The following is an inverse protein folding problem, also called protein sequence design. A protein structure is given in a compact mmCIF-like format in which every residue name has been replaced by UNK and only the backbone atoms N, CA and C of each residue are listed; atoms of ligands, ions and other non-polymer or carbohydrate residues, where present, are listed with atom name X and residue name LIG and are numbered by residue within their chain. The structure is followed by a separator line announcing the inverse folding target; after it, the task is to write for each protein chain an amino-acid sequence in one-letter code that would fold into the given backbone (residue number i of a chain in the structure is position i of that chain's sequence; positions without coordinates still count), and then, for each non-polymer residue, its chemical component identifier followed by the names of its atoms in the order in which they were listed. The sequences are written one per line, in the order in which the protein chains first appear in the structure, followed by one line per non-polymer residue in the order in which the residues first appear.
data_IF_308638025140
#
_entry.id   IF_308638025140
#
_cell.length_a   1.000
_cell.length_b   1.000
_cell.length_c   1.000
_cell.angle_alpha   90.00
_cell.angle_beta   90.00
_cell.angle_gamma   90.00
#
_symmetry.space_group_name_H-M   'P 1'
#
loop_
_entity.id
_entity.type
_entity.pdbx_description
1 polymer ?
#
# COMPACT_ATOMS: atom_id res chain seq x y z
N UNK A 1 4.80 29.43 23.32
CA UNK A 1 5.50 28.72 24.03
C UNK A 1 4.65 27.34 23.06
N UNK A 2 5.99 26.37 21.93
CA UNK A 2 5.71 25.72 21.28
C UNK A 2 5.70 24.28 22.18
N UNK A 3 4.32 23.95 21.84
CA UNK A 3 3.63 22.50 21.79
C UNK A 3 4.04 21.44 20.33
N UNK A 4 4.98 20.99 19.81
CA UNK A 4 5.14 19.97 18.78
C UNK A 4 4.95 18.35 19.63
N UNK A 5 3.58 18.13 19.00
CA UNK A 5 2.70 17.01 18.87
C UNK A 5 3.49 15.83 18.25
N UNK A 6 4.14 14.88 19.21
CA UNK A 6 4.84 13.75 18.00
C UNK A 6 3.89 12.71 18.15
N UNK A 7 3.63 11.89 17.54
CA UNK A 7 2.94 11.07 17.30
C UNK A 7 2.99 10.39 18.06
N UNK A 8 1.96 10.21 19.14
CA UNK A 8 1.84 8.92 20.39
C UNK A 8 2.00 7.52 19.96
N UNK A 9 2.93 6.95 20.27
CA UNK A 9 2.60 4.96 19.71
C UNK A 9 2.26 4.11 21.10
N UNK A 10 1.24 4.71 21.64
CA UNK A 10 0.65 3.50 22.38
C UNK A 10 -0.20 2.76 22.05
N UNK A 11 -0.06 1.40 22.55
CA UNK A 11 -1.20 0.33 22.35
C UNK A 11 -1.55 0.08 23.39
N UNK A 12 -3.63 0.60 23.23
CA UNK A 12 -4.21 0.17 24.57
C UNK A 12 -5.20 -0.80 23.88
N UNK A 13 -4.74 -2.20 24.04
CA UNK A 13 -5.57 -3.06 23.35
C UNK A 13 -6.69 -3.51 25.09
N UNK A 14 -7.88 -2.82 24.65
CA UNK A 14 -8.92 -3.25 25.80
C UNK A 14 -9.17 -4.56 25.71
N UNK A 15 -9.11 -5.85 26.27
CA UNK A 15 -9.51 -7.07 26.07
C UNK A 15 -11.17 -6.58 26.89
N UNK A 16 -12.28 -6.63 26.22
CA UNK A 16 -13.23 -6.84 26.17
C UNK A 16 -13.62 -8.45 26.55
N UNK A 17 -13.82 -8.86 27.24
CA UNK A 17 -14.60 -10.39 27.90
C UNK A 17 -16.23 -9.90 27.07
N UNK A 18 -16.55 -10.39 26.46
CA UNK A 18 -17.81 -10.76 25.70
C UNK A 18 -18.41 -12.24 26.51
N UNK A 19 -19.22 -12.14 28.25
CA UNK A 19 -19.64 -13.12 28.32
C UNK A 19 -20.85 -13.51 27.07
N UNK A 20 -20.44 -14.94 26.73
CA UNK A 20 -21.79 -15.46 25.58
C UNK A 20 -22.31 -16.48 26.82
N UNK A 21 -23.30 -16.00 27.20
CA UNK A 21 -24.33 -17.06 28.05
C UNK A 21 -24.92 -17.92 27.00
N UNK A 22 -24.73 -18.79 27.23
CA UNK A 22 -24.88 -20.39 26.89
C UNK A 22 -26.44 -20.55 26.86
N UNK A 23 -27.52 -20.14 25.94
CA UNK A 23 -28.89 -20.40 25.55
C UNK A 23 -28.79 -22.05 25.06
N UNK A 24 -28.87 -23.11 25.79
CA UNK A 24 -29.72 -24.29 25.36
C UNK A 24 -30.73 -24.29 24.01
N UNK A 25 -30.60 -24.42 23.13
CA UNK A 25 -31.63 -25.22 21.84
C UNK A 25 -31.61 -26.62 22.04
N UNK A 26 -32.38 -27.52 22.25
CA UNK A 26 -32.59 -29.20 22.09
C UNK A 26 -32.90 -29.13 20.28
N UNK A 27 -32.24 -30.17 19.96
CA UNK A 27 -32.68 -31.14 18.21
C UNK A 27 -33.66 -32.37 18.99
N UNK A 28 -34.93 -31.52 18.10
CA UNK A 28 -36.27 -32.36 18.13
C UNK A 28 -35.67 -33.76 17.02
N UNK A 29 -36.04 -34.72 17.44
CA UNK A 29 -36.01 -35.90 16.62
C UNK A 29 -37.39 -36.73 15.42
N UNK A 30 -36.31 -36.53 14.75
CA UNK A 30 -37.01 -37.46 14.15
C UNK A 30 -36.24 -38.38 13.06
N UNK A 31 -36.56 -39.46 13.14
CA UNK A 31 -36.22 -41.06 12.85
C UNK A 31 -36.60 -41.02 11.50
N UNK A 32 -35.62 -41.74 10.64
CA UNK A 32 -35.34 -43.04 9.40
C UNK A 32 -33.99 -43.91 9.72
N UNK A 33 -34.68 -45.13 9.81
CA UNK A 33 -33.53 -46.11 9.72
C UNK A 33 -33.24 -46.97 8.10
N UNK A 34 -31.86 -47.20 8.00
CA UNK A 34 -32.03 -48.13 7.36
C UNK A 34 -30.45 -48.84 7.47
N UNK A 35 -30.23 -50.42 8.02
CA UNK A 35 -28.74 -50.52 8.31
C UNK A 35 -28.19 -50.63 7.14
N UNK A 36 -26.74 -50.73 6.78
CA UNK A 36 -25.94 -52.77 6.74
C UNK A 36 -24.62 -52.38 7.20
N UNK A 37 -24.86 -53.36 8.59
CA UNK A 37 -23.38 -53.54 9.10
C UNK A 37 -22.07 -54.24 7.99
N UNK A 38 -21.09 -53.66 8.00
CA UNK A 38 -19.90 -54.75 8.08
C UNK A 38 -19.02 -54.56 9.17
N UNK A 39 -18.72 -55.43 10.37
CA UNK A 39 -17.84 -55.77 11.00
C UNK A 39 -16.27 -55.65 10.95
N UNK A 40 -15.07 -54.68 10.86
CA UNK A 40 -13.84 -55.61 11.35
C UNK A 40 -12.89 -54.81 12.91
N UNK A 41 -12.84 -56.12 13.62
CA UNK A 41 -12.17 -55.76 15.20
C UNK A 41 -10.65 -55.25 15.15
N UNK A 42 -10.32 -54.38 15.76
CA UNK A 42 -9.69 -54.14 16.59
C UNK A 42 -8.17 -54.46 16.21
N UNK A 43 -6.75 -53.75 16.24
CA UNK A 43 -5.76 -54.42 17.22
C UNK A 43 -4.82 -52.38 17.47
N UNK A 44 -4.94 -52.99 19.09
CA UNK A 44 -4.23 -51.62 19.60
C UNK A 44 -2.64 -51.96 19.80
N UNK A 45 -1.52 -51.15 19.32
CA UNK A 45 -0.55 -51.37 19.90
C UNK A 45 0.26 -49.95 20.11
N UNK A 46 0.51 -50.12 21.37
CA UNK A 46 1.27 -48.78 22.00
C UNK A 46 2.60 -49.63 22.73
N UNK A 47 3.38 -48.47 21.90
CA UNK A 47 5.22 -48.16 22.58
C UNK A 47 5.79 -47.49 21.18
N UNK A 48 6.73 -46.72 21.47
CA UNK A 48 7.43 -46.38 22.76
C UNK A 48 8.41 -44.98 22.51
N UNK A 49 8.55 -44.09 23.34
CA UNK A 49 8.66 -42.65 22.94
C UNK A 49 10.42 -42.68 22.28
N UNK A 50 10.88 -41.80 21.91
CA UNK A 50 12.27 -41.12 21.96
C UNK A 50 11.85 -39.38 21.80
N UNK A 51 11.75 -38.95 22.86
CA UNK A 51 11.99 -37.26 22.62
C UNK A 51 13.57 -37.37 22.85
N UNK A 52 14.18 -36.47 22.16
CA UNK A 52 15.60 -36.12 22.71
C UNK A 52 15.68 -34.91 23.35
N UNK A 53 15.41 -34.11 24.79
CA UNK A 53 15.40 -32.54 24.88
C UNK A 53 16.74 -32.16 24.53
N UNK A 54 16.68 -30.97 24.43
CA UNK A 54 17.27 -30.00 25.19
C UNK A 54 16.97 -28.39 25.71
N UNK A 55 17.33 -28.23 27.12
CA UNK A 55 16.80 -27.09 27.78
C UNK A 55 17.83 -25.67 27.61
N UNK A 56 16.74 -24.62 27.73
CA UNK A 56 17.39 -23.47 28.83
C UNK A 56 16.55 -23.14 29.57
N UNK A 57 15.44 -23.07 30.21
CA UNK A 57 15.59 -22.21 31.82
C UNK A 57 14.51 -21.08 31.66
N UNK A 58 13.84 -20.89 31.69
CA UNK A 58 13.26 -20.20 33.27
C UNK A 58 13.27 -20.46 34.34
N UNK A 59 13.36 -19.15 34.89
CA UNK A 59 13.25 -18.79 36.41
C UNK A 59 12.40 -18.01 36.84
N UNK A 60 11.13 -18.45 37.28
CA UNK A 60 10.25 -18.31 38.09
C UNK A 60 10.71 -17.07 39.32
N UNK A 61 10.36 -15.97 39.99
CA UNK A 61 10.62 -16.27 41.29
C UNK A 61 8.64 -15.29 41.79
N UNK A 62 8.08 -15.89 42.68
CA UNK A 62 6.74 -15.47 43.09
C UNK A 62 7.13 -14.24 43.84
N UNK A 63 6.06 -13.56 43.44
CA UNK A 63 4.65 -12.57 44.58
C UNK A 63 5.45 -11.76 45.49
N UNK A 64 4.64 -10.73 46.78
CA UNK A 64 3.35 -10.77 46.46
C UNK A 64 2.53 -9.30 46.12
N UNK A 65 1.25 -9.47 46.22
CA UNK A 65 0.44 -8.88 46.08
C UNK A 65 0.16 -7.43 46.71
N UNK A 66 0.40 -6.27 46.42
CA UNK A 66 -0.55 -5.09 47.04
C UNK A 66 -1.53 -4.28 46.62
N UNK A 67 -3.25 -4.46 46.98
CA UNK A 67 -3.90 -3.18 46.18
C UNK A 67 -3.77 -1.99 46.44
N UNK A 68 -3.53 -1.40 45.23
CA UNK A 68 -4.14 0.33 45.78
C UNK A 68 -5.38 0.94 44.46
N UNK A 69 -6.32 1.18 44.48
CA UNK A 69 -7.49 1.60 44.11
C UNK A 69 -6.74 2.90 44.05
N UNK A 70 -6.46 4.19 43.58
CA UNK A 70 -6.44 5.58 43.24
C UNK A 70 -7.06 5.91 41.96
N UNK A 71 -8.41 6.68 41.44
CA UNK A 71 -9.11 7.80 40.66
C UNK A 71 -7.55 8.88 40.71
N UNK A 72 -7.63 9.27 39.70
CA UNK A 72 -6.82 10.57 39.66
C UNK A 72 -6.41 11.69 37.89
N UNK A 73 -7.39 11.82 37.45
CA UNK A 73 -7.37 13.50 37.14
C UNK A 73 -5.98 13.66 35.89
N UNK A 74 -6.89 13.97 34.94
CA UNK A 74 -5.87 15.05 33.69
C UNK A 74 -5.15 16.04 34.79
N UNK A 75 -3.63 15.94 34.21
CA UNK A 75 -3.23 16.88 34.89
C UNK A 75 -2.22 17.29 33.69
N UNK A 76 -2.39 18.26 33.01
CA UNK A 76 -1.98 19.66 32.06
C UNK A 76 -0.65 20.18 33.02
N UNK A 77 0.47 19.41 32.88
CA UNK A 77 1.85 20.31 33.31
C UNK A 77 2.49 20.46 31.68
N UNK A 78 2.63 21.77 31.52
CA UNK A 78 3.78 22.20 30.92
C UNK A 78 5.25 22.03 31.37
N UNK A 79 5.91 21.32 30.19
CA UNK A 79 7.37 21.30 30.37
C UNK A 79 7.93 22.43 29.21
N UNK A 80 9.20 23.48 28.73
CA UNK A 80 9.72 23.48 27.75
C UNK A 80 10.90 22.87 27.50
N UNK A 81 10.78 21.99 26.47
CA UNK A 81 11.72 21.51 25.66
C UNK A 81 12.28 22.01 23.82
N UNK A 82 13.59 22.35 23.52
CA UNK A 82 13.65 23.51 22.96
C UNK A 82 13.78 23.41 21.08
N UNK A 83 13.76 24.28 20.33
CA UNK A 83 13.82 24.46 18.90
C UNK A 83 15.43 23.95 18.49
N UNK A 84 15.10 22.57 18.86
CA UNK A 84 16.67 22.12 18.13
C UNK A 84 16.53 22.55 16.45
N UNK A 85 15.42 22.14 15.61
CA UNK A 85 15.28 22.08 14.23
C UNK A 85 15.24 23.59 13.44
N UNK A 86 14.59 24.00 13.99
CA UNK A 86 14.19 25.70 14.21
C UNK A 86 14.67 26.94 13.89
N UNK A 87 16.33 26.99 14.69
CA UNK A 87 17.38 27.72 14.74
C UNK A 87 18.33 27.65 13.78
N UNK A 88 18.93 27.28 12.31
CA UNK A 88 20.10 27.34 11.98
C UNK A 88 19.51 27.92 10.78
N UNK A 89 20.39 29.55 10.57
CA UNK A 89 20.47 30.10 9.36
C UNK A 89 21.16 28.95 8.49
N UNK A 90 20.90 27.92 7.55
CA UNK A 90 21.78 27.06 6.74
C UNK A 90 21.70 27.73 5.54
N UNK A 91 23.22 27.52 5.66
CA UNK A 91 24.38 27.64 4.08
C UNK A 91 23.34 26.19 3.71
N UNK A 92 22.74 25.95 2.98
CA UNK A 92 22.51 24.87 1.77
C UNK A 92 24.11 23.99 1.42
N UNK A 93 24.13 23.43 2.09
CA UNK A 93 25.16 21.98 1.86
C UNK A 93 24.74 21.75 0.45
N UNK A 94 25.35 22.06 -0.73
CA UNK A 94 24.73 21.62 -1.98
C UNK A 94 25.40 20.11 -2.47
N UNK A 95 25.31 19.19 -1.08
CA UNK A 95 25.59 17.60 -1.94
C UNK A 95 24.50 17.17 -3.04
N UNK A 96 24.10 16.96 -3.92
CA UNK A 96 22.37 16.49 -4.88
C UNK A 96 22.47 15.46 -4.30
N UNK A 97 21.34 14.84 -4.02
CA UNK A 97 20.42 13.81 -3.27
C UNK A 97 20.78 12.54 -4.55
N UNK A 98 21.25 11.60 -4.58
CA UNK A 98 21.23 10.65 -4.99
C UNK A 98 19.77 10.39 -5.77
N UNK A 99 19.16 10.48 -7.21
CA UNK A 99 18.39 10.31 -7.67
C UNK A 99 17.73 8.40 -8.44
N UNK A 100 19.41 8.26 -8.38
CA UNK A 100 18.45 6.59 -8.35
C UNK A 100 18.71 6.13 -7.40
N UNK A 101 17.30 5.26 -7.01
CA UNK A 101 16.88 4.53 -6.20
C UNK A 101 17.61 3.51 -5.52
N UNK A 102 18.22 2.36 -5.59
CA UNK A 102 18.76 1.67 -5.27
C UNK A 102 20.35 2.29 -4.53
N UNK A 103 20.42 3.19 -5.49
CA UNK A 103 22.26 3.50 -4.69
C UNK A 103 21.61 5.10 -3.31
N UNK A 104 20.28 5.66 -3.48
CA UNK A 104 19.63 6.44 -2.54
C UNK A 104 20.43 5.84 -0.94
N UNK A 105 20.31 4.64 -0.77
CA UNK A 105 20.34 3.91 0.58
C UNK A 105 21.83 3.84 1.45
N UNK A 106 22.73 4.35 -0.02
CA UNK A 106 24.42 4.15 0.24
C UNK A 106 25.01 5.45 1.04
N UNK A 107 24.96 5.78 2.50
CA UNK A 107 25.90 6.92 2.54
C UNK A 107 26.83 6.46 4.05
N UNK A 108 28.44 7.33 3.35
CA UNK A 108 28.85 6.97 4.54
C UNK A 108 29.02 7.14 6.21
N UNK A 109 29.27 6.77 7.01
CA UNK A 109 29.30 6.90 8.62
C UNK A 109 29.91 7.85 9.19
N UNK A 110 30.47 8.52 8.30
CA UNK A 110 31.18 9.90 9.17
C UNK A 110 30.64 10.65 9.79
N UNK A 111 28.87 11.09 9.70
CA UNK A 111 29.04 11.51 10.86
C UNK A 111 27.83 11.57 12.10
N UNK A 112 28.25 10.34 12.73
CA UNK A 112 27.38 9.69 13.50
C UNK A 112 27.18 10.59 14.42
N UNK A 113 26.54 11.65 14.76
CA UNK A 113 26.66 12.80 15.99
C UNK A 113 25.86 11.55 17.33
N UNK A 114 26.80 11.61 18.10
CA UNK A 114 26.09 10.61 19.69
C UNK A 114 25.36 11.33 20.11
N UNK A 115 24.55 10.66 20.26
CA UNK A 115 22.88 10.86 20.69
C UNK A 115 23.25 10.93 22.33
N UNK A 116 22.88 12.33 22.65
CA UNK A 116 22.75 12.27 24.00
C UNK A 116 21.25 11.49 24.85
N UNK A 117 21.67 10.65 25.23
CA UNK A 117 19.93 9.83 25.68
C UNK A 117 19.83 10.77 27.32
N UNK A 118 18.44 11.26 26.89
CA UNK A 118 18.00 12.06 27.32
C UNK A 118 16.54 11.15 28.07
N UNK A 119 16.55 11.02 29.33
CA UNK A 119 15.63 10.35 29.96
C UNK A 119 13.87 11.23 29.49
N UNK A 120 13.45 9.85 29.15
CA UNK A 120 12.13 10.34 28.66
C UNK A 120 10.93 9.58 27.57
N UNK A 121 10.24 8.46 28.45
CA UNK A 121 9.18 7.43 27.74
C UNK A 121 10.08 6.79 26.17
N UNK A 122 10.50 5.69 26.55
CA UNK A 122 10.87 5.29 24.96
C UNK A 122 10.06 4.92 23.78
N UNK A 123 9.64 5.59 23.32
CA UNK A 123 9.01 5.54 22.41
C UNK A 123 9.45 5.17 20.64
N UNK A 124 9.23 4.44 20.09
CA UNK A 124 10.34 4.02 18.78
C UNK A 124 10.50 4.79 17.76
N UNK A 125 11.12 5.35 17.77
CA UNK A 125 11.54 6.40 16.54
C UNK A 125 12.01 6.01 15.40
N UNK A 126 11.10 6.48 14.18
CA UNK A 126 11.51 5.64 13.02
C UNK A 126 12.43 7.20 12.31
N UNK A 127 13.82 6.62 12.20
CA UNK A 127 14.45 7.54 10.88
C UNK A 127 14.36 7.67 9.59
N UNK A 128 14.21 8.93 8.76
CA UNK A 128 13.68 9.12 8.11
C UNK A 128 14.42 7.91 6.48
N UNK A 129 15.85 7.57 6.75
CA UNK A 129 16.20 6.20 6.39
C UNK A 129 15.19 5.24 6.02
N UNK A 130 14.32 4.93 6.97
CA UNK A 130 13.88 3.72 7.01
C UNK A 130 12.15 4.47 5.89
N UNK A 131 12.44 5.66 5.55
CA UNK A 131 11.38 5.56 4.39
C UNK A 131 11.70 4.76 2.93
N UNK A 132 12.90 5.23 2.67
CA UNK A 132 13.80 4.67 1.93
C UNK A 132 13.99 2.80 1.89
N UNK A 133 14.75 2.41 2.83
CA UNK A 133 14.91 0.84 3.46
C UNK A 133 13.16 0.02 3.17
N UNK A 134 12.68 0.70 3.38
CA UNK A 134 11.11 0.31 3.88
C UNK A 134 10.18 -0.18 2.16
N UNK A 135 10.58 0.97 1.13
CA UNK A 135 10.43 0.98 0.07
C UNK A 135 11.14 0.39 -1.23
N UNK A 136 12.05 -0.44 -0.43
CA UNK A 136 12.89 -1.55 -1.64
C UNK A 136 12.09 -3.16 -1.28
N UNK A 137 10.89 -3.26 -0.73
CA UNK A 137 9.92 -4.47 -1.24
C UNK A 137 9.73 -4.45 -2.44
N UNK A 138 9.04 -3.32 -3.02
CA UNK A 138 8.70 -2.99 -4.30
C UNK A 138 10.03 -3.18 -5.38
N UNK A 139 10.19 -3.96 -6.12
CA UNK A 139 11.21 -4.28 -6.85
C UNK A 139 10.55 -3.91 -8.14
N UNK A 140 9.74 -3.84 -8.53
CA UNK A 140 8.72 -3.11 -9.46
C UNK A 140 7.91 -2.13 -9.74
N UNK A 141 7.69 -0.97 -10.35
CA UNK A 141 7.37 0.04 -10.19
C UNK A 141 5.58 0.07 -10.24
N UNK A 142 5.46 -0.78 -11.26
CA UNK A 142 4.03 -0.69 -11.39
C UNK A 142 3.26 -1.37 -10.65
N UNK A 143 4.43 -2.61 -9.93
CA UNK A 143 3.16 -3.23 -8.07
C UNK A 143 3.33 -1.80 -7.29
N UNK A 144 4.05 -1.19 -7.45
CA UNK A 144 3.89 0.06 -6.43
C UNK A 144 2.51 0.82 -6.92
N UNK A 145 2.64 1.17 -8.38
CA UNK A 145 1.14 1.82 -8.85
C UNK A 145 -0.21 1.18 -8.58
N UNK A 146 0.03 0.21 -8.60
CA UNK A 146 -1.16 -0.75 -8.11
C UNK A 146 -1.76 -0.89 -6.47
N UNK A 147 -0.66 -0.82 -5.94
CA UNK A 147 -0.98 -0.69 -4.31
C UNK A 147 -1.53 0.71 -4.39
N UNK A 148 -1.15 1.90 -4.77
CA UNK A 148 -2.00 2.92 -4.69
C UNK A 148 -3.55 2.63 -5.62
N UNK A 149 -3.58 2.26 -6.28
CA UNK A 149 -4.85 1.83 -6.85
C UNK A 149 -5.91 0.65 -6.09
N UNK A 150 -5.43 0.11 -5.59
CA UNK A 150 -5.87 -0.68 -4.68
C UNK A 150 -6.28 -0.05 -3.46
N UNK A 151 -5.82 1.38 -3.26
CA UNK A 151 -6.65 1.78 -2.17
C UNK A 151 -7.64 2.89 -2.73
N UNK A 152 -7.86 3.38 -4.17
CA UNK A 152 -8.95 3.60 -4.69
C UNK A 152 -10.21 2.69 -4.82
N UNK A 153 -9.46 1.63 -5.49
CA UNK A 153 -10.93 0.44 -5.27
C UNK A 153 -11.31 -0.09 -4.14
N UNK A 154 -11.20 -0.03 -2.97
CA UNK A 154 -11.37 0.01 -1.69
C UNK A 154 -12.31 1.01 -1.56
N UNK A 155 -12.59 2.05 -2.03
CA UNK A 155 -12.96 3.28 -2.08
C UNK A 155 -14.38 3.60 -2.62
N UNK A 156 -14.88 2.49 -3.80
CA UNK A 156 -16.07 2.11 -4.44
C UNK A 156 -17.27 1.79 -3.84
N UNK A 157 -17.19 1.19 -2.37
CA UNK A 157 -17.91 1.27 -1.54
C UNK A 157 -18.42 2.49 -0.46
N UNK A 158 -17.48 3.41 -1.11
CA UNK A 158 -17.73 4.99 -0.54
C UNK A 158 -17.91 5.32 -1.55
N UNK A 159 -18.50 5.40 -2.55
CA UNK A 159 -18.79 5.83 -3.97
C UNK A 159 -17.92 6.30 -5.64
N UNK A 160 -16.91 5.76 -4.78
CA UNK A 160 -15.87 5.53 -5.93
C UNK A 160 -16.42 5.41 -7.56
N UNK A 161 -16.07 6.35 -8.74
CA UNK A 161 -16.67 5.84 -9.64
C UNK A 161 -15.69 5.66 -10.82
N UNK A 162 -14.22 6.41 -10.22
CA UNK A 162 -12.96 6.23 -11.09
C UNK A 162 -11.48 6.19 -10.41
N UNK A 163 -10.75 5.58 -10.99
CA UNK A 163 -9.12 6.33 -10.56
C UNK A 163 -8.41 6.65 -11.58
N UNK A 164 -7.96 7.67 -12.02
CA UNK A 164 -6.93 8.16 -13.31
C UNK A 164 -5.46 8.07 -12.29
N UNK A 165 -4.46 7.71 -13.41
CA UNK A 165 -3.47 7.83 -13.55
C UNK A 165 -2.26 8.50 -14.42
N UNK A 166 -2.07 9.77 -14.52
CA UNK A 166 -1.18 10.37 -15.60
C UNK A 166 -0.20 11.28 -15.09
N UNK A 167 0.42 11.67 -16.22
CA UNK A 167 1.52 12.65 -16.46
C UNK A 167 1.11 14.20 -15.97
N UNK A 168 1.68 14.77 -14.91
CA UNK A 168 1.59 16.27 -14.89
C UNK A 168 3.00 16.37 -14.93
N UNK A 169 3.32 17.83 -15.21
CA UNK A 169 4.62 18.66 -14.83
C UNK A 169 4.59 19.62 -13.67
N UNK A 170 5.62 18.95 -13.02
CA UNK A 170 6.16 20.23 -11.75
C UNK A 170 6.14 21.60 -12.20
N UNK A 171 4.82 22.72 -11.59
CA UNK A 171 5.33 23.72 -12.25
C UNK A 171 6.69 24.43 -11.16
N UNK A 172 7.56 24.02 -10.76
CA UNK A 172 8.57 24.73 -9.89
C UNK A 172 9.74 24.45 -10.65
N UNK A 173 9.89 23.09 -11.48
CA UNK A 173 11.42 22.57 -12.01
C UNK A 173 11.07 22.11 -12.97
N UNK A 174 9.19 21.94 -14.19
CA UNK A 174 8.91 21.39 -14.95
C UNK A 174 9.76 19.61 -15.39
N UNK A 175 9.74 18.74 -14.56
CA UNK A 175 9.90 17.83 -14.51
C UNK A 175 9.03 17.26 -14.44
N UNK A 176 8.73 15.43 -15.07
CA UNK A 176 7.30 14.79 -15.04
C UNK A 176 7.20 14.73 -13.39
N UNK A 177 6.01 14.28 -13.29
CA UNK A 177 5.85 13.99 -11.96
C UNK A 177 4.24 13.05 -12.29
N UNK A 178 3.99 12.11 -11.14
CA UNK A 178 3.15 10.98 -11.74
C UNK A 178 1.95 11.57 -10.61
N UNK A 179 0.60 11.48 -11.56
CA UNK A 179 -0.49 12.11 -10.79
C UNK A 179 -1.34 10.18 -10.44
N UNK A 180 -2.22 10.19 -9.23
CA UNK A 180 -2.97 9.18 -9.20
C UNK A 180 -4.36 10.06 -8.48
N UNK A 181 -5.34 9.92 -9.07
CA UNK A 181 -6.32 10.48 -8.47
C UNK A 181 -7.66 10.09 -8.45
N UNK A 182 -8.59 9.92 -7.34
CA UNK A 182 -9.74 8.91 -7.55
C UNK A 182 -10.99 10.21 -6.48
N UNK A 183 -12.32 9.57 -7.30
CA UNK A 183 -13.41 10.11 -7.06
C UNK A 183 -13.46 9.65 -5.35
N UNK A 184 -13.00 8.74 -4.99
CA UNK A 184 -13.81 7.95 -3.59
C UNK A 184 -14.08 9.09 -2.29
N UNK A 185 -14.29 8.45 -0.80
CA UNK A 185 -14.42 9.01 0.02
C UNK A 185 -13.78 10.48 0.57
N UNK A 186 -12.34 10.73 0.08
CA UNK A 186 -11.47 11.44 0.43
C UNK A 186 -11.27 11.29 2.08
N UNK A 187 -10.58 11.67 2.49
CA UNK A 187 -9.54 11.95 3.91
C UNK A 187 -9.82 12.82 4.72
N UNK A 188 -10.50 13.04 5.92
CA UNK A 188 -10.79 14.34 6.53
C UNK A 188 -9.12 14.15 7.22
N UNK A 189 -8.80 14.95 8.34
CA UNK A 189 -7.87 15.69 8.98
C UNK A 189 -6.79 14.30 10.11
N UNK A 190 -7.74 13.86 10.80
CA UNK A 190 -7.07 12.57 11.66
C UNK A 190 -7.08 11.50 10.28
N UNK A 191 -8.01 11.16 9.38
CA UNK A 191 -7.41 10.14 8.36
C UNK A 191 -7.00 10.04 7.69
N UNK A 192 -5.91 11.82 7.03
CA UNK A 192 -4.98 12.18 6.55
C UNK A 192 -3.75 11.60 7.34
N UNK A 193 -3.84 12.19 8.42
CA UNK A 193 -2.79 11.92 9.34
C UNK A 193 -2.27 10.64 9.35
N UNK A 194 -3.36 9.38 10.42
CA UNK A 194 -3.28 8.09 9.81
C UNK A 194 -2.64 7.02 8.39
N UNK A 195 -3.36 7.76 7.71
CA UNK A 195 -2.63 7.79 5.93
C UNK A 195 -1.16 7.70 5.67
N UNK A 196 -0.68 8.60 6.70
CA UNK A 196 0.66 9.42 6.71
C UNK A 196 1.62 8.72 7.97
N UNK A 197 1.16 7.92 8.85
CA UNK A 197 1.42 7.26 9.56
C UNK A 197 2.03 5.95 9.32
N UNK A 198 2.90 5.16 9.93
CA UNK A 198 3.34 3.84 10.11
C UNK A 198 1.98 3.19 11.08
N UNK A 199 1.60 1.88 10.15
CA UNK A 199 0.85 0.81 11.19
C UNK A 199 -0.59 0.87 11.57
N UNK A 200 -1.38 2.77 10.75
CA UNK A 200 -2.50 2.52 11.21
C UNK A 200 -3.23 1.92 9.80
N UNK A 201 -4.62 1.67 9.60
CA UNK A 201 -5.56 0.92 9.39
C UNK A 201 -6.56 0.80 9.71
N UNK A 202 -7.62 1.87 9.25
CA UNK A 202 -9.13 2.16 9.60
C UNK A 202 -9.58 0.60 8.87
N UNK A 203 -9.59 0.15 8.05
CA UNK A 203 -9.53 -0.93 6.63
C UNK A 203 -10.11 -2.10 7.74
N UNK A 204 -11.38 -2.34 8.39
CA UNK A 204 -11.54 -3.61 8.93
C UNK A 204 -11.95 -4.37 8.57
N UNK A 205 -12.56 -4.28 6.98
CA UNK A 205 -13.25 -5.23 5.84
C UNK A 205 -12.52 -6.72 5.94
N UNK A 206 -13.08 -7.58 5.61
CA UNK A 206 -12.28 -8.77 5.37
C UNK A 206 -12.18 -8.62 3.99
N UNK A 207 -12.64 -8.01 2.75
CA UNK A 207 -12.96 -7.84 1.62
C UNK A 207 -12.12 -6.88 1.12
N UNK A 208 -11.22 -5.60 1.77
CA UNK A 208 -10.28 -4.78 1.44
C UNK A 208 -9.19 -5.32 1.01
N UNK A 209 -8.25 -4.56 -0.21
CA UNK A 209 -7.24 -4.92 -0.47
C UNK A 209 -5.69 -4.58 0.67
N UNK A 210 -5.99 -3.34 1.13
CA UNK A 210 -5.00 -2.71 2.04
C UNK A 210 -5.56 -2.96 3.22
N UNK A 211 -4.53 -3.84 4.21
CA UNK A 211 -4.39 -4.58 5.43
C UNK A 211 -3.57 -3.48 6.06
N UNK A 212 -2.49 -3.40 5.61
CA UNK A 212 -0.82 -3.75 6.41
C UNK A 212 -1.03 -2.17 7.01
N UNK A 213 -1.41 -0.81 6.14
CA UNK A 213 -1.59 0.76 6.78
C UNK A 213 0.24 1.48 6.49
N UNK A 214 0.88 0.48 5.60
CA UNK A 214 2.13 0.71 5.09
C UNK A 214 2.54 0.98 3.52
N UNK A 215 1.35 0.65 2.24
CA UNK A 215 1.29 0.36 1.33
C UNK A 215 1.46 1.67 0.92
N UNK A 216 0.74 2.99 0.98
CA UNK A 216 0.81 4.16 0.53
C UNK A 216 2.91 4.46 0.70
N UNK A 217 3.01 4.83 1.60
CA UNK A 217 4.53 4.99 2.18
C UNK A 217 5.55 4.00 1.28
N UNK A 218 5.14 2.90 1.12
CA UNK A 218 6.24 2.10 0.21
C UNK A 218 6.06 2.62 -1.01
N UNK A 219 5.06 2.31 -1.49
CA UNK A 219 5.09 2.17 -2.81
C UNK A 219 5.02 3.74 -3.23
N UNK A 220 4.76 5.00 -2.70
CA UNK A 220 5.29 6.35 -2.97
C UNK A 220 6.44 6.49 -2.88
N UNK A 221 7.12 5.92 -2.33
CA UNK A 221 8.52 6.37 -1.61
C UNK A 221 9.51 5.18 -2.71
N UNK A 222 9.20 4.31 -3.33
CA UNK A 222 9.18 3.71 -4.21
C UNK A 222 9.29 4.56 -5.29
N UNK A 223 8.59 5.11 -5.61
CA UNK A 223 8.28 5.64 -7.04
C UNK A 223 8.70 6.93 -7.41
N UNK A 224 8.68 7.68 -6.63
CA UNK A 224 10.09 8.91 -6.02
C UNK A 224 10.28 9.22 -4.86
N UNK A 225 11.23 10.46 -4.93
CA UNK A 225 11.50 10.94 -3.50
C UNK A 225 10.59 12.18 -2.69
N UNK A 226 9.60 12.34 -3.74
CA UNK A 226 8.69 13.39 -2.44
C UNK A 226 7.24 12.97 -3.23
N UNK A 227 6.59 13.05 -2.14
CA UNK A 227 4.92 13.24 -2.24
C UNK A 227 3.97 14.15 -1.49
N UNK A 228 3.25 14.67 -2.66
CA UNK A 228 2.22 15.62 -1.83
C UNK A 228 0.61 14.36 -1.99
N UNK A 229 0.04 14.76 -1.45
CA UNK A 229 -1.41 14.36 -1.16
C UNK A 229 -2.29 16.08 -0.72
N UNK A 230 -3.36 15.68 -1.58
CA UNK A 230 -5.03 16.47 -1.38
C UNK A 230 -5.82 15.47 -1.32
N UNK A 231 -7.10 15.97 -0.56
CA UNK A 231 -8.11 15.05 -0.14
C UNK A 231 -9.07 16.13 0.34
N UNK A 232 -10.16 15.94 -0.47
CA UNK A 232 -11.69 16.40 0.31
C UNK A 232 -12.33 15.40 0.48
N UNK A 233 -12.67 15.63 1.56
CA UNK A 233 -13.82 15.23 2.67
C UNK A 233 -15.25 15.42 2.78
N UNK A 234 -16.41 15.54 2.43
CA UNK A 234 -18.01 16.29 3.28
C UNK A 234 -18.52 15.14 3.76
N UNK A 235 -18.65 15.85 5.37
CA UNK A 235 -19.44 14.93 5.94
C UNK A 235 -19.82 15.69 6.94
N UNK A 236 -21.38 15.34 7.16
CA UNK A 236 -22.31 16.19 7.88
C UNK A 236 -22.46 17.72 7.75
N UNK A 237 -22.12 18.46 6.33
CA UNK A 237 -22.23 19.49 5.58
C UNK A 237 -21.13 20.33 6.28
N UNK A 238 -20.13 19.70 6.45
CA UNK A 238 -18.29 20.23 6.90
C UNK A 238 -17.81 19.92 5.78
N UNK A 239 -17.10 20.58 4.81
CA UNK A 239 -16.00 19.86 3.84
C UNK A 239 -14.59 20.66 4.10
N UNK A 240 -13.78 19.51 4.55
CA UNK A 240 -12.22 18.90 4.63
C UNK A 240 -11.52 19.45 3.81
N UNK A 241 -10.74 19.82 3.47
CA UNK A 241 -9.74 20.32 2.62
C UNK A 241 -8.11 19.56 3.47
N UNK A 242 -7.84 18.63 3.00
CA UNK A 242 -6.25 17.96 3.49
C UNK A 242 -5.61 17.98 2.35
N UNK A 243 -3.75 18.62 3.04
CA UNK A 243 -3.01 18.85 2.29
C UNK A 243 -1.79 17.75 3.11
N UNK A 244 -1.26 17.11 2.65
CA UNK A 244 -0.16 16.41 3.21
C UNK A 244 1.37 15.99 2.55
N UNK A 245 2.42 16.42 2.93
CA UNK A 245 3.76 16.39 2.26
C UNK A 245 4.72 15.43 2.81
N UNK A 246 4.95 14.37 2.46
CA UNK A 246 5.97 13.27 2.89
C UNK A 246 7.12 13.64 2.01
N UNK A 247 8.07 14.18 2.31
CA UNK A 247 9.47 14.64 1.27
C UNK A 247 10.63 14.11 1.85
N UNK A 248 10.65 13.32 1.36
CA UNK A 248 12.26 12.85 1.29
C UNK A 248 13.39 13.49 1.15
N UNK A 249 13.26 14.33 0.15
CA UNK A 249 14.18 15.22 0.05
C UNK A 249 14.35 16.30 1.57
N UNK A 250 13.07 16.85 2.01
CA UNK A 250 13.18 17.66 2.63
C UNK A 250 13.70 17.19 4.23
N UNK A 251 13.17 16.10 3.92
CA UNK A 251 13.95 15.49 5.65
C UNK A 251 15.52 15.08 5.68
N UNK A 252 16.35 15.10 4.29
CA UNK A 252 17.32 14.23 4.43
C UNK A 252 18.15 16.23 4.59
N UNK A 253 17.70 16.40 3.62
CA UNK A 253 18.66 18.36 3.16
C UNK A 253 18.51 19.12 4.70
N UNK A 254 17.64 18.84 5.27
CA UNK A 254 17.44 19.47 6.71
C UNK A 254 18.17 18.43 7.98
N UNK A 255 18.65 17.58 7.69
CA UNK A 255 19.15 15.94 8.42
C UNK A 255 18.39 16.02 9.44
N UNK A 256 16.41 16.21 9.78
CA UNK A 256 15.78 15.39 10.49
C UNK A 256 16.58 14.23 10.82
N UNK A 257 16.18 13.94 12.31
CA UNK A 257 16.20 12.97 13.05
C UNK A 257 14.90 11.74 12.87
N UNK A 258 14.06 12.30 12.69
CA UNK A 258 12.69 11.77 12.54
C UNK A 258 11.92 12.35 11.37
N UNK A 259 10.69 11.36 10.93
CA UNK A 259 10.00 11.49 10.03
C UNK A 259 9.22 12.70 10.12
N UNK A 260 9.08 13.54 9.87
CA UNK A 260 8.09 15.01 9.97
C UNK A 260 7.18 15.16 8.60
N UNK A 261 5.70 15.17 8.68
CA UNK A 261 5.08 15.03 7.82
C UNK A 261 4.22 16.19 8.00
N UNK A 262 4.71 17.61 7.59
CA UNK A 262 3.91 18.81 7.19
C UNK A 262 2.45 18.65 6.73
N UNK A 263 1.38 19.18 6.91
CA UNK A 263 0.39 18.79 7.04
C UNK A 263 -0.77 20.06 7.48
N UNK A 264 -1.52 20.69 6.09
CA UNK A 264 -2.55 21.94 6.77
C UNK A 264 -3.81 21.20 6.07
N UNK A 265 -4.90 21.75 7.13
CA UNK A 265 -6.68 21.50 6.93
C UNK A 265 -7.21 22.60 6.59
N UNK A 266 -8.01 23.03 5.47
CA UNK A 266 -8.98 23.85 5.78
C UNK A 266 -10.05 23.19 5.91
N UNK A 267 -10.86 23.91 6.77
CA UNK A 267 -12.93 23.37 7.05
C UNK A 267 -13.50 24.57 6.79
N UNK A 268 -14.17 23.96 6.01
CA UNK A 268 -15.48 24.87 5.26
C UNK A 268 -16.49 24.29 5.57
N UNK A 269 -17.40 25.16 6.62
CA UNK A 269 -18.87 24.78 7.14
C UNK A 269 -20.04 25.54 5.85
N UNK A 270 -20.13 24.83 5.12
CA UNK A 270 -21.28 25.20 4.15
C UNK A 270 -22.74 25.31 5.07
N UNK A 271 -23.14 25.35 6.02
CA UNK A 271 -24.42 25.83 6.52
C UNK A 271 -23.91 27.37 7.22
N UNK A 272 -22.97 27.74 7.60
CA UNK A 272 -22.57 28.74 8.22
C UNK A 272 -21.71 29.91 7.42
N UNK A 273 -21.15 29.18 6.27
CA UNK A 273 -20.10 29.83 4.86
C UNK A 273 -18.62 30.35 5.54
N UNK A 274 -18.72 29.78 6.82
CA UNK A 274 -16.99 30.34 7.13
C UNK A 274 -15.86 29.25 6.98
N UNK A 275 -14.81 29.58 6.80
CA UNK A 275 -13.81 29.21 6.53
C UNK A 275 -12.64 29.45 8.05
N UNK A 276 -12.19 28.19 8.33
CA UNK A 276 -11.55 28.19 9.31
C UNK A 276 -10.09 27.31 8.86
N UNK A 277 -9.17 27.07 10.32
CA UNK A 277 -7.92 26.51 9.71
C UNK A 277 -7.84 25.55 11.45
N UNK A 278 -7.42 24.53 11.07
CA UNK A 278 -7.38 23.48 11.79
C UNK A 278 -5.93 23.56 12.60
N UNK A 279 -6.01 23.13 13.84
CA UNK A 279 -4.66 23.27 14.92
C UNK A 279 -3.84 24.55 15.39
N UNK A 280 -4.76 25.96 15.21
CA UNK A 280 -3.59 27.07 15.44
C UNK A 280 -3.25 27.78 14.40
N UNK A 281 -3.16 29.01 14.40
CA UNK A 281 -2.79 29.43 13.36
C UNK A 281 -1.39 29.47 13.03
N UNK A 282 -0.27 29.41 14.52
CA UNK A 282 0.93 29.27 14.09
C UNK A 282 1.41 27.87 13.56
N UNK A 283 0.58 26.96 13.96
CA UNK A 283 0.87 25.23 13.54
C UNK A 283 0.62 25.23 11.96
N UNK A 284 -0.55 25.88 11.33
CA UNK A 284 -1.00 26.22 10.29
C UNK A 284 0.31 26.65 9.14
N UNK A 285 0.56 27.80 9.85
CA UNK A 285 1.55 28.79 9.19
C UNK A 285 2.98 27.93 9.10
N UNK A 286 3.25 27.66 9.64
CA UNK A 286 4.56 26.88 9.51
C UNK A 286 4.37 25.87 8.55
N UNK A 287 3.34 25.41 9.04
CA UNK A 287 3.42 23.52 7.74
C UNK A 287 3.29 24.12 6.26
N UNK A 288 2.60 25.38 6.35
CA UNK A 288 2.16 25.42 5.19
C UNK A 288 3.10 26.62 4.42
N UNK A 289 4.31 27.10 5.16
CA UNK A 289 5.61 27.71 4.60
C UNK A 289 6.58 26.51 4.07
N UNK A 290 6.57 25.33 5.02
CA UNK A 290 6.96 24.03 4.52
C UNK A 290 6.31 23.47 3.36
N UNK A 291 5.30 23.35 2.87
CA UNK A 291 4.76 22.87 1.73
C UNK A 291 5.00 24.22 0.39
N UNK A 292 4.93 25.01 0.89
CA UNK A 292 5.52 26.42 -0.22
C UNK A 292 6.86 26.09 -0.75
N UNK A 293 7.80 25.71 0.28
CA UNK A 293 9.35 25.54 0.01
C UNK A 293 9.69 24.47 -0.48
N UNK A 294 8.79 22.93 -0.20
CA UNK A 294 9.45 21.75 -0.15
C UNK A 294 8.35 21.16 -1.37
N UNK A 295 7.02 21.52 -1.95
CA UNK A 295 6.05 20.81 -2.45
C UNK A 295 6.64 21.57 -4.00
N UNK A 296 5.82 21.09 -5.06
CA UNK A 296 5.98 21.96 -6.43
C UNK A 296 5.08 23.21 -7.05
N UNK A 297 4.33 23.33 -5.64
CA UNK A 297 3.57 24.40 -5.71
C UNK A 297 4.36 25.91 -4.60
N UNK A 298 4.42 26.68 -5.02
CA UNK A 298 5.32 27.81 -4.60
C UNK A 298 4.13 28.91 -3.56
N UNK A 299 2.97 29.04 -4.17
CA UNK A 299 1.91 30.04 -3.63
C UNK A 299 0.42 29.21 -2.92
N UNK A 300 0.19 29.93 -1.82
CA UNK A 300 -0.83 28.74 -0.73
C UNK A 300 -2.31 28.72 -2.66
N UNK A 301 -2.65 30.00 -3.18
CA UNK A 301 -3.41 29.64 -4.37
C UNK A 301 -3.13 28.45 -4.93
N UNK A 302 -1.83 28.60 -5.17
CA UNK A 302 -1.51 27.66 -6.61
C UNK A 302 -1.57 26.09 -5.92
N UNK A 303 -1.59 26.23 -4.33
CA UNK A 303 -2.32 24.39 -3.68
C UNK A 303 -3.25 23.98 -3.33
N UNK A 304 -4.15 25.24 -3.10
CA UNK A 304 -5.93 25.28 -3.24
C UNK A 304 -6.11 25.18 -4.18
N UNK A 305 -6.14 25.39 -5.91
CA UNK A 305 -6.27 24.98 -7.26
C UNK A 305 -6.25 24.01 -7.40
N UNK A 306 -5.42 22.89 -6.61
CA UNK A 306 -5.17 21.75 -6.91
C UNK A 306 -6.84 20.65 -6.29
N UNK A 307 -7.51 21.48 -5.80
CA UNK A 307 -8.77 20.63 -5.40
C UNK A 307 -9.63 21.09 -6.32
N UNK A 308 -9.84 21.75 -7.26
CA UNK A 308 -10.53 22.86 -8.71
C UNK A 308 -11.35 21.04 -8.90
N UNK A 309 -10.71 20.37 -9.43
CA UNK A 309 -11.17 18.84 -10.05
C UNK A 309 -11.49 17.73 -8.84
N UNK A 310 -11.05 17.91 -7.71
CA UNK A 310 -11.41 16.88 -6.91
C UNK A 310 -12.76 16.63 -6.94
N UNK A 311 -14.08 17.44 -6.90
CA UNK A 311 -15.29 17.64 -6.78
C UNK A 311 -15.88 18.09 -5.28
N UNK A 312 -16.61 17.28 -4.65
CA UNK A 312 -16.89 17.36 -3.04
C UNK A 312 -16.06 16.46 -2.20
N UNK A 313 -15.49 15.04 -3.07
CA UNK A 313 -15.23 14.54 -2.09
C UNK A 313 -13.70 13.84 -2.97
N UNK A 314 -12.56 12.97 -2.65
CA UNK A 314 -11.35 12.21 -3.26
C UNK A 314 -10.21 12.53 -3.05
N UNK A 315 -9.74 11.81 -3.54
CA UNK A 315 -8.30 11.89 -3.18
C UNK A 315 -6.93 12.37 -4.47
N UNK A 316 -6.32 12.99 -4.70
CA UNK A 316 -5.24 13.79 -5.51
C UNK A 316 -4.26 13.43 -4.84
N UNK A 317 -2.83 12.82 -5.45
CA UNK A 317 -1.84 12.10 -4.94
C UNK A 317 -0.90 12.63 -6.09
N UNK A 318 0.03 13.42 -5.73
CA UNK A 318 1.24 13.89 -6.92
C UNK A 318 2.92 13.37 -6.14
N UNK A 319 3.01 12.31 -7.20
CA UNK A 319 4.60 12.05 -6.70
C UNK A 319 5.80 12.49 -7.65
N UNK A 320 6.50 13.41 -7.08
CA UNK A 320 7.31 13.55 -7.76
C UNK A 320 8.96 13.98 -7.35
N UNK A 321 9.58 14.43 -7.96
CA UNK A 321 11.20 13.82 -7.94
C UNK A 321 11.62 12.45 -8.31
N UNK A 322 11.11 12.01 -9.46
CA UNK A 322 10.86 10.46 -9.46
C UNK A 322 12.10 9.96 -9.76
N UNK A 323 12.11 8.42 -9.30
CA UNK A 323 13.27 8.34 -9.82
C UNK A 323 14.22 7.80 -11.04
N UNK A 324 15.45 7.81 -10.97
CA UNK A 324 16.14 7.44 -12.55
C UNK A 324 16.75 6.25 -12.26
N UNK A 325 16.88 5.53 -13.43
CA UNK A 325 17.42 4.14 -13.62
C UNK A 325 19.30 4.02 -13.66
N UNK A 326 19.46 3.35 -13.79
CA UNK A 326 21.18 3.08 -14.29
C UNK A 326 21.41 4.02 -15.14
N UNK A 327 20.58 4.06 -15.93
CA UNK A 327 21.22 4.89 -17.48
C UNK A 327 20.86 6.78 -17.90
N UNK A 328 20.65 6.99 -15.75
CA UNK A 328 20.19 8.07 -15.38
C UNK A 328 18.59 8.89 -16.32
N UNK A 329 18.27 8.25 -17.08
CA UNK A 329 16.65 8.53 -17.13
C UNK A 329 15.66 7.65 -16.20
N UNK A 330 14.55 8.69 -16.52
CA UNK A 330 13.64 8.48 -15.47
C UNK A 330 13.43 6.96 -15.34
N UNK A 331 13.30 6.06 -14.86
CA UNK A 331 12.37 4.47 -14.73
C UNK A 331 10.90 4.38 -15.55
N UNK A 332 9.57 5.72 -15.01
CA UNK A 332 8.50 5.78 -15.37
C UNK A 332 9.18 6.51 -16.72
N UNK A 333 8.74 5.90 -18.85
CA UNK A 333 8.47 6.88 -19.35
C UNK A 333 7.28 7.09 -19.90
N UNK A 334 7.30 8.54 -20.28
CA UNK A 334 5.97 8.97 -20.32
C UNK A 334 5.94 9.90 -22.13
N UNK A 335 6.77 9.28 -22.66
CA UNK A 335 7.01 10.13 -23.87
C UNK A 335 6.72 8.85 -25.42
N UNK A 336 7.19 7.55 -25.01
CA UNK A 336 7.10 6.14 -26.23
C UNK A 336 5.58 5.96 -26.62
N UNK A 337 4.51 6.23 -25.07
CA UNK A 337 3.18 5.92 -25.83
C UNK A 337 2.61 7.18 -25.03
N UNK A 338 1.80 8.08 -25.68
CA UNK A 338 1.22 9.14 -25.40
C UNK A 338 -0.13 8.83 -24.29
N UNK A 339 -0.46 7.29 -24.60
CA UNK A 339 -1.30 6.70 -24.08
C UNK A 339 -0.86 5.84 -23.26
N UNK A 340 0.33 5.72 -22.61
CA UNK A 340 0.77 5.04 -21.61
C UNK A 340 1.65 5.59 -20.84
N UNK A 341 2.65 4.52 -19.97
CA UNK A 341 3.41 4.70 -19.18
C UNK A 341 4.28 3.76 -18.89
N UNK A 342 5.11 3.25 -19.78
CA UNK A 342 5.94 1.98 -20.06
C UNK A 342 7.18 2.22 -19.23
N UNK A 343 7.80 1.19 -18.53
CA UNK A 343 9.48 1.03 -18.12
C UNK A 343 10.15 1.63 -18.81
N UNK A 344 11.48 2.37 -18.53
CA UNK A 344 12.47 2.16 -19.25
C UNK A 344 13.44 1.21 -19.48
N UNK A 345 13.64 1.27 -20.23
CA UNK A 345 14.94 -0.07 -20.92
C UNK A 345 14.56 -1.30 -20.82
N UNK A 346 13.36 -1.99 -20.58
CA UNK A 346 12.83 -3.54 -20.31
C UNK A 346 12.39 -3.90 -21.58
N UNK A 347 13.15 -3.86 -22.72
CA UNK A 347 12.76 -4.72 -23.92
C UNK A 347 13.69 -5.97 -24.12
N UNK A 348 13.59 -6.86 -22.85
CA UNK A 348 13.74 -8.62 -23.06
C UNK A 348 14.22 -8.82 -24.63
N UNK A 349 14.92 -8.26 -25.59
CA UNK A 349 14.79 -9.35 -26.75
C UNK A 349 14.53 -10.26 -26.92
N UNK A 350 13.74 -11.30 -27.03
CA UNK A 350 14.05 -12.51 -27.09
C UNK A 350 14.02 -13.33 -28.10
N UNK A 351 15.14 -13.66 -28.56
CA UNK A 351 16.03 -14.45 -29.37
C UNK A 351 15.15 -15.97 -30.15
N UNK A 352 14.10 -15.56 -30.77
CA UNK A 352 13.01 -16.06 -31.61
C UNK A 352 13.41 -16.17 -32.96
N UNK A 353 12.68 -17.17 -33.92
CA UNK A 353 12.48 -16.57 -35.13
C UNK A 353 11.67 -14.87 -35.20
N UNK A 354 11.89 -14.75 -36.25
CA UNK A 354 11.53 -13.12 -36.67
C UNK A 354 9.96 -12.93 -36.48
N UNK A 355 9.44 -14.35 -37.27
CA UNK A 355 7.63 -13.97 -36.85
C UNK A 355 7.02 -14.62 -35.51
N UNK A 356 7.70 -15.52 -35.24
CA UNK A 356 7.18 -16.07 -33.80
C UNK A 356 7.64 -15.21 -32.97
N UNK A 357 8.78 -14.03 -32.90
CA UNK A 357 9.40 -12.65 -31.83
C UNK A 357 8.16 -11.94 -32.12
N UNK A 358 7.41 -11.43 -32.78
CA UNK A 358 6.05 -10.78 -32.63
C UNK A 358 5.14 -10.75 -32.06
N UNK A 359 4.70 -12.46 -32.37
CA UNK A 359 4.22 -12.87 -31.69
C UNK A 359 3.74 -12.95 -29.93
N UNK A 360 5.18 -13.67 -29.36
CA UNK A 360 5.76 -13.92 -27.98
C UNK A 360 5.43 -12.24 -27.42
N UNK A 361 6.24 -11.04 -28.04
CA UNK A 361 6.58 -10.14 -28.40
C UNK A 361 5.27 -8.87 -27.19
N UNK A 362 4.36 -9.50 -28.50
CA UNK A 362 2.82 -8.64 -28.44
C UNK A 362 1.99 -9.27 -27.14
N UNK A 363 2.25 -10.65 -27.13
CA UNK A 363 1.37 -11.54 -26.19
C UNK A 363 1.32 -10.76 -24.62
N UNK A 364 -0.07 -10.74 -23.82
CA UNK A 364 -0.28 -9.74 -22.62
C UNK A 364 0.78 -10.15 -21.65
N UNK A 365 1.21 -11.51 -21.85
CA UNK A 365 2.13 -12.40 -20.67
C UNK A 365 3.52 -11.83 -20.70
N UNK A 366 3.80 -11.07 -21.60
CA UNK A 366 5.10 -10.07 -22.30
C UNK A 366 4.68 -8.57 -22.11
N UNK A 367 3.67 -7.89 -22.52
CA UNK A 367 3.98 -6.77 -22.54
C UNK A 367 3.70 -6.11 -20.80
N UNK A 368 3.04 -6.86 -20.25
CA UNK A 368 2.65 -6.38 -18.88
C UNK A 368 3.40 -5.87 -17.93
N UNK A 369 4.38 -6.60 -18.72
CA UNK A 369 5.87 -6.18 -17.81
C UNK A 369 6.83 -4.83 -17.94
N UNK A 370 6.25 -4.51 -19.29
CA UNK A 370 6.83 -2.68 -19.37
C UNK A 370 5.55 -1.90 -20.03
N UNK A 371 4.51 -2.10 -20.41
CA UNK A 371 3.26 -1.55 -20.60
C UNK A 371 2.41 -1.17 -19.18
N UNK A 372 1.95 -0.30 -18.79
CA UNK A 372 1.48 -0.17 -17.67
C UNK A 372 -0.31 -0.56 -17.93
N UNK A 373 -0.75 -0.15 -19.19
CA UNK A 373 -1.99 -0.02 -19.90
C UNK A 373 -2.38 -1.45 -19.68
N UNK A 374 -1.21 -2.72 -20.23
CA UNK A 374 -1.71 -3.75 -20.27
C UNK A 374 -1.71 -4.43 -18.88
N UNK A 375 -0.86 -4.06 -18.03
CA UNK A 375 -1.28 -4.35 -16.76
C UNK A 375 -2.04 -4.24 -16.06
N UNK A 376 -2.59 -2.80 -16.33
CA UNK A 376 -3.91 -2.45 -15.31
C UNK A 376 -5.29 -3.36 -16.43
N UNK A 377 -5.27 -3.47 -17.65
CA UNK A 377 -5.98 -4.51 -18.11
C UNK A 377 -6.47 -5.62 -16.79
N UNK A 378 -5.63 -6.44 -16.38
CA UNK A 378 -4.94 -8.21 -16.20
C UNK A 378 -5.18 -7.37 -14.75
N UNK A 379 -5.34 -6.33 -13.61
CA UNK A 379 -4.81 -6.28 -12.84
C UNK A 379 -5.94 -6.49 -11.60
N UNK A 380 -7.14 -6.53 -12.08
CA UNK A 380 -8.36 -6.80 -11.28
C UNK A 380 -8.99 -8.32 -11.91
N UNK A 381 -9.46 -9.21 -11.30
CA UNK A 381 -10.34 -10.55 -12.52
C UNK A 381 -11.83 -9.47 -12.89
N UNK A 382 -12.05 -8.67 -11.66
CA UNK A 382 -13.17 -8.31 -12.41
C UNK A 382 -13.60 -6.54 -11.88
N UNK A 383 -13.73 -5.33 -12.62
CA UNK A 383 -14.29 -4.53 -11.92
C UNK A 383 -15.58 -4.46 -12.52
N UNK A 384 -15.88 -3.80 -11.46
CA UNK A 384 -18.19 -3.11 -11.26
C UNK A 384 -17.91 -2.29 -12.63
N UNK A 385 -18.92 -2.44 -13.00
CA UNK A 385 -19.41 -1.52 -14.12
C UNK A 385 -19.25 -0.20 -14.07
N UNK A 386 -19.64 0.27 -12.81
CA UNK A 386 -19.64 1.31 -12.05
C UNK A 386 -18.66 2.49 -12.36
N UNK A 387 -17.31 1.66 -12.06
CA UNK A 387 -15.96 2.09 -12.24
C UNK A 387 -14.95 2.01 -12.93
N UNK A 388 -14.20 3.48 -13.48
CA UNK A 388 -12.84 3.43 -14.78
C UNK A 388 -11.50 3.10 -13.89
N UNK A 389 -11.20 2.65 -14.06
CA UNK A 389 -9.69 2.80 -14.57
C UNK A 389 -9.11 3.59 -15.62
N UNK A 390 -8.80 5.13 -15.55
CA UNK A 390 -8.16 5.71 -16.35
C UNK A 390 -6.97 6.14 -16.42
N UNK A 391 -6.19 5.83 -17.66
CA UNK A 391 -4.85 5.78 -17.74
C UNK A 391 -4.54 7.18 -18.57
N UNK A 392 -3.71 7.91 -18.66
CA UNK A 392 -3.46 9.52 -19.70
C UNK A 392 -4.36 9.67 -20.35
N UNK A 393 -5.71 9.77 -19.62
CA UNK A 393 -7.01 10.61 -19.97
C UNK A 393 -7.81 9.33 -20.71
N UNK A 394 -7.33 8.16 -21.08
CA UNK A 394 -8.21 7.38 -21.35
C UNK A 394 -8.55 6.13 -20.44
N UNK A 395 -9.38 5.56 -20.91
CA UNK A 395 -9.95 4.34 -19.80
C UNK A 395 -9.31 3.06 -20.21
N UNK A 396 -9.11 2.36 -19.76
CA UNK A 396 -8.35 0.74 -19.65
C UNK A 396 -9.45 -0.27 -19.99
N UNK A 397 -9.20 -0.75 -20.97
CA UNK A 397 -9.87 -1.79 -21.23
C UNK A 397 -10.24 -3.07 -20.47
N UNK A 398 -10.90 -3.49 -19.91
CA UNK A 398 -10.41 -4.68 -19.08
C UNK A 398 -10.41 -5.97 -19.76
N UNK A 399 -9.41 -6.83 -19.79
CA UNK A 399 -9.14 -7.69 -20.56
C UNK A 399 -9.38 -9.18 -19.25
N UNK A 400 -10.08 -9.69 -19.34
CA UNK A 400 -9.99 -11.47 -18.90
C UNK A 400 -9.04 -12.09 -19.45
N UNK A 401 -8.55 -12.51 -18.59
CA UNK A 401 -7.32 -13.69 -19.31
C UNK A 401 -7.89 -15.50 -19.80
N UNK A 402 -9.07 -15.12 -19.31
CA UNK A 402 -9.91 -16.16 -19.46
C UNK A 402 -10.13 -16.66 -20.74
N UNK A 403 -10.76 -15.46 -21.50
CA UNK A 403 -11.03 -14.85 -22.65
C UNK A 403 -9.97 -15.98 -23.51
N UNK A 404 -8.57 -15.80 -23.10
CA UNK A 404 -7.33 -16.03 -23.68
C UNK A 404 -7.09 -17.71 -24.54
N UNK A 405 -8.54 -18.71 -23.57
CA UNK A 405 -8.07 -20.13 -23.65
C UNK A 405 -9.20 -20.69 -24.46
N UNK A 406 -8.28 -21.58 -25.23
CA UNK A 406 -8.84 -22.76 -25.93
C UNK A 406 -9.57 -24.06 -25.15
N UNK A 407 -10.19 -24.77 -25.58
CA UNK A 407 -10.79 -25.82 -24.68
C UNK A 407 -10.75 -25.37 -22.97
N UNK A 408 -11.44 -24.53 -23.13
CA UNK A 408 -11.13 -24.32 -21.12
C UNK A 408 -12.12 -24.82 -20.36
N UNK A 409 -11.27 -25.69 -19.55
CA UNK A 409 -12.17 -26.52 -18.36
C UNK A 409 -12.29 -25.84 -17.15
N UNK A 410 -13.34 -26.28 -16.13
CA UNK A 410 -13.02 -25.27 -14.83
C UNK A 410 -13.37 -26.38 -14.10
N UNK A 411 -12.14 -26.32 -13.06
CA UNK A 411 -11.75 -26.96 -11.72
C UNK A 411 -12.20 -26.32 -10.91
N UNK A 412 -13.49 -27.36 -9.84
CA UNK A 412 -13.26 -26.80 -8.68
C UNK A 412 -12.44 -27.60 -7.52
N UNK A 413 -11.63 -26.87 -6.70
CA UNK A 413 -11.08 -26.78 -5.93
C UNK A 413 -11.36 -26.44 -4.18
N UNK A 414 -11.45 -27.76 -3.49
CA UNK A 414 -11.70 -27.59 -1.84
C UNK A 414 -10.97 -27.66 -0.92
N UNK A 415 -9.71 -26.61 -0.73
CA UNK A 415 -8.80 -26.81 0.34
C UNK A 415 -9.34 -26.90 1.67
N UNK A 416 -8.94 -27.86 2.39
CA UNK A 416 -9.36 -28.57 3.51
C UNK A 416 -8.20 -28.57 4.65
N UNK A 417 -8.07 -27.69 5.53
CA UNK A 417 -7.36 -27.47 6.25
C UNK A 417 -7.77 -28.12 7.85
N UNK A 418 -7.48 -28.83 8.82
CA UNK A 418 -7.87 -29.64 9.79
C UNK A 418 -9.09 -29.91 9.92
N UNK A 419 -9.61 -30.35 8.57
CA UNK A 419 -10.67 -31.32 8.86
C UNK A 419 -12.00 -30.54 8.26
N UNK A 420 -11.85 -29.04 8.21
CA UNK A 420 -12.45 -28.22 7.96
C UNK A 420 -12.68 -27.12 6.54
N UNK A 421 -13.41 -27.10 5.95
CA UNK A 421 -13.30 -26.23 4.57
C UNK A 421 -13.06 -25.20 4.61
N UNK A 422 -11.87 -24.70 3.89
CA UNK A 422 -11.50 -22.98 3.81
C UNK A 422 -12.66 -22.42 2.81
N UNK A 423 -12.62 -22.95 1.97
CA UNK A 423 -13.52 -22.37 0.76
C UNK A 423 -13.36 -23.14 -0.45
N UNK A 424 -13.98 -22.45 -1.19
CA UNK A 424 -14.49 -23.13 -2.90
C UNK A 424 -13.41 -21.93 -3.66
N UNK A 425 -12.93 -22.69 -4.50
CA UNK A 425 -11.84 -21.88 -5.69
C UNK A 425 -11.93 -22.63 -6.87
N UNK A 426 -12.88 -21.92 -8.06
CA UNK A 426 -12.75 -22.35 -9.32
C UNK A 426 -11.81 -21.52 -10.22
N UNK A 427 -11.05 -22.59 -10.63
CA UNK A 427 -9.78 -22.32 -11.55
C UNK A 427 -10.35 -22.93 -13.03
N UNK A 428 -9.91 -21.90 -13.74
CA UNK A 428 -10.26 -22.08 -15.19
C UNK A 428 -9.11 -22.66 -16.04
N UNK A 429 -9.07 -23.74 -16.72
CA UNK A 429 -7.33 -24.17 -17.05
C UNK A 429 -7.74 -24.47 -18.95
N UNK A 430 -6.78 -23.52 -19.58
CA UNK A 430 -7.28 -24.54 -21.00
C UNK A 430 -5.89 -24.19 -21.83
N UNK A 431 -5.94 -24.29 -23.07
CA UNK A 431 -4.56 -23.70 -23.99
C UNK A 431 -4.66 -22.33 -24.49
N UNK A 432 -3.75 -21.18 -24.39
CA UNK A 432 -3.77 -20.13 -25.36
C UNK A 432 -4.18 -20.20 -26.59
N UNK A 433 -5.10 -19.53 -27.21
CA UNK A 433 -5.41 -19.21 -28.43
C UNK A 433 -4.45 -19.62 -29.46
N UNK A 434 -2.76 -18.81 -29.40
CA UNK A 434 -2.04 -18.30 -30.15
C UNK A 434 -0.84 -20.43 -29.68
N UNK A 435 -1.35 -21.20 -28.92
CA UNK A 435 -0.73 -22.21 -28.64
C UNK A 435 -0.48 -23.14 -29.62
N UNK A 436 0.40 -23.43 -30.73
CA UNK A 436 1.78 -23.58 -29.52
C UNK A 436 2.66 -23.05 -30.03
N UNK A 437 2.25 -21.87 -31.10
CA UNK A 437 3.25 -20.68 -31.50
C UNK A 437 3.60 -19.57 -30.62
N UNK A 438 3.42 -19.81 -29.29
CA UNK A 438 3.30 -18.62 -27.81
C UNK A 438 4.24 -19.59 -27.02
N UNK A 439 5.30 -18.68 -26.40
CA UNK A 439 6.09 -19.37 -25.82
C UNK A 439 5.65 -18.98 -24.55
N UNK A 440 4.03 -19.10 -23.97
CA UNK A 440 3.65 -18.37 -22.56
C UNK A 440 2.90 -19.28 -22.10
N UNK A 441 2.89 -19.97 -20.69
CA UNK A 441 2.37 -20.90 -19.86
C UNK A 441 2.38 -20.37 -18.63
N UNK A 442 1.47 -21.16 -17.72
CA UNK A 442 1.35 -20.90 -16.23
C UNK A 442 -0.25 -20.53 -15.72
N UNK A 443 -0.20 -20.31 -14.46
CA UNK A 443 -1.36 -19.74 -13.36
C UNK A 443 -1.40 -18.39 -13.24
N UNK A 444 -2.23 -17.73 -13.68
CA UNK A 444 -2.63 -16.31 -12.93
C UNK A 444 -3.17 -16.34 -11.91
N UNK A 445 -2.63 -15.92 -10.79
CA UNK A 445 -3.21 -16.59 -9.26
C UNK A 445 -3.99 -14.76 -8.79
N UNK A 446 -5.30 -14.56 -8.64
CA UNK A 446 -5.64 -13.77 -7.80
C UNK A 446 -6.15 -14.12 -6.48
N UNK A 447 -5.55 -12.84 -5.89
CA UNK A 447 -6.30 -13.16 -4.43
C UNK A 447 -7.16 -11.76 -3.86
N UNK A 448 -8.28 -11.86 -3.69
CA UNK A 448 -9.36 -10.71 -3.34
C UNK A 448 -9.56 -9.63 -4.49
N UNK A 449 -9.83 -10.68 -5.55
CA UNK A 449 -10.10 -9.73 -7.28
C UNK A 449 -8.29 -9.40 -7.38
N UNK A 450 -7.54 -9.15 -6.52
CA UNK A 450 -6.30 -8.50 -7.13
C UNK A 450 -5.13 -9.55 -7.51
N UNK A 451 -4.32 -9.49 -8.98
CA UNK A 451 -3.31 -10.28 -9.41
C UNK A 451 -2.20 -10.29 -8.35
N UNK A 452 -1.77 -11.20 -7.85
CA UNK A 452 -0.79 -11.41 -7.33
C UNK A 452 0.36 -12.75 -7.77
N UNK A 453 0.04 -13.27 -8.33
CA UNK A 453 1.16 -14.14 -9.64
C UNK A 453 0.62 -14.08 -11.13
N UNK A 454 1.26 -13.62 -12.04
CA UNK A 454 0.69 -13.40 -13.38
C UNK A 454 1.73 -14.49 -13.96
N UNK A 455 1.01 -15.56 -14.60
CA UNK A 455 1.99 -16.61 -15.43
C UNK A 455 2.83 -17.38 -14.82
N UNK A 456 2.61 -17.65 -13.29
CA UNK A 456 3.33 -18.62 -12.51
C UNK A 456 3.62 -20.18 -12.90
N UNK A 457 4.59 -20.53 -13.09
CA UNK A 457 5.04 -21.68 -13.47
C UNK A 457 4.84 -22.92 -12.46
N UNK A 458 4.01 -23.71 -12.80
CA UNK A 458 3.86 -24.75 -11.80
C UNK A 458 5.53 -25.73 -11.93
N UNK A 459 6.14 -26.11 -11.14
CA UNK A 459 7.19 -27.12 -11.62
C UNK A 459 6.27 -28.67 -12.11
N UNK A 460 6.60 -28.67 -13.37
CA UNK A 460 6.17 -30.15 -14.09
C UNK A 460 7.59 -31.24 -13.32
N UNK A 461 6.51 -32.29 -12.91
CA UNK A 461 7.65 -33.19 -12.46
C UNK A 461 8.23 -33.71 -13.72
N UNK A 462 9.84 -33.53 -13.53
CA UNK A 462 10.59 -33.95 -14.32
C UNK A 462 9.73 -35.48 -15.03
N UNK A 463 9.74 -36.07 -16.44
CA UNK A 463 8.94 -37.41 -16.83
C UNK A 463 9.64 -36.94 -17.68
N UNK A 464 10.82 -37.65 -18.49
CA UNK A 464 11.09 -37.31 -19.86
C UNK A 464 10.36 -38.07 -20.78
N UNK A 465 9.40 -37.76 -21.90
CA UNK A 465 9.31 -38.63 -23.37
C UNK A 465 7.59 -38.88 -22.68
N UNK A 466 7.00 -37.83 -21.72
CA UNK A 466 5.29 -37.86 -22.20
C UNK A 466 4.69 -36.70 -22.38
N UNK A 467 4.31 -36.31 -23.55
CA UNK A 467 3.28 -34.49 -23.89
C UNK A 467 2.32 -35.25 -23.05
N UNK A 468 1.73 -33.98 -22.55
CA UNK A 468 0.09 -33.84 -22.41
C UNK A 468 0.31 -34.14 -20.46
N UNK A 469 -0.20 -33.58 -19.45
CA UNK A 469 -1.56 -33.32 -18.64
C UNK A 469 -1.62 -31.97 -17.97
N UNK A 470 -2.13 -30.80 -18.20
CA UNK A 470 -2.51 -29.67 -17.76
C UNK A 470 -3.61 -29.78 -16.73
#
# INVERSE_FOLDING_TARGET
MTFIEVVDLSNDDERGELDVEVIKLKPHLVRSTLQSDKNSKVQLSKHQMLKTMYSRHESEVESPNVSRTSHSMLDQRQSPMENACLSSTLSMSSAPICRQFWKAGNYNNALGSKVALQNGKNYLQVHPMFLHSNATSHKWAFGAIAELLDNAIDEIQNGATFVAVDKILNPRDGNPALLIQDDGGGMGPDTMRQCMSFGFTVKKSKSAIGQYGNGFKTSTMRLGADVIVFSRHLNNGILTQSIGLLSYTFLRRTNCDRIVVPMVHYEYNTSTGMLDFLHGKEHFMSNLLMLLQWSPYATESELLDQFNDIGSHGTKVIVYNLWFNDDGVTELDFNKDPQDICISGDTRKIETLPSLKSINEQHIGNRFQYSLRVYLSILYLRIPESFKLILRGEVVEHHNIADDLKFPEFILYEPHSSGIMEGQVITTIGFLKEAPDVSIHGFCVYHRNRLILPYFLTPSRNTPGKLELL
#
